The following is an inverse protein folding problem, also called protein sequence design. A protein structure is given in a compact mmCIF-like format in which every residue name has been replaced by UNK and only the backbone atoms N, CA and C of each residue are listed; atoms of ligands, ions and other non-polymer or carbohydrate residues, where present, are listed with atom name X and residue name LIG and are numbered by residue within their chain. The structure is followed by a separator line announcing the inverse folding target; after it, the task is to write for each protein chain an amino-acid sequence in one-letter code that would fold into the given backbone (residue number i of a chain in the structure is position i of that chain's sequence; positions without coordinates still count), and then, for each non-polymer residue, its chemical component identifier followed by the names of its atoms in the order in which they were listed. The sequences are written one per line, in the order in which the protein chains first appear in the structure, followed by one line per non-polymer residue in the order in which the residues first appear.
data_IF_503970373773
#
_entry.id   IF_503970373773
#
_cell.length_a   1.000
_cell.length_b   1.000
_cell.length_c   1.000
_cell.angle_alpha   90.00
_cell.angle_beta   90.00
_cell.angle_gamma   90.00
#
_symmetry.space_group_name_H-M   'P 1'
#
loop_
_entity.id
_entity.type
_entity.pdbx_description
1 polymer ?
#
# COMPACT_ATOMS: atom_id res chain seq x y z
N UNK A 1 -19.99 7.24 -13.90
CA UNK A 1 -19.22 6.91 -12.42
C UNK A 1 -18.22 5.97 -13.15
N UNK A 2 -17.15 6.85 -13.12
CA UNK A 2 -16.01 5.56 -13.83
C UNK A 2 -14.25 6.09 -13.22
N UNK A 3 -15.02 6.41 -11.48
CA UNK A 3 -13.28 5.70 -10.66
C UNK A 3 -13.35 4.79 -10.20
N UNK A 4 -13.96 3.48 -10.37
CA UNK A 4 -13.72 2.17 -9.99
C UNK A 4 -13.05 1.21 -11.27
N UNK A 5 -12.94 1.66 -12.05
CA UNK A 5 -11.90 1.00 -13.05
C UNK A 5 -10.44 1.00 -13.28
N UNK A 6 -10.11 2.35 -12.48
CA UNK A 6 -8.51 2.47 -12.79
C UNK A 6 -7.42 2.22 -11.44
N UNK A 7 -8.35 1.34 -10.05
CA UNK A 7 -7.89 0.84 -9.24
C UNK A 7 -6.81 -0.53 -9.53
N UNK A 8 -6.14 -0.65 -10.32
CA UNK A 8 -5.49 -1.93 -11.00
C UNK A 8 -4.18 -2.38 -9.83
N UNK A 9 -3.73 -3.38 -10.10
CA UNK A 9 -2.55 -3.59 -9.12
C UNK A 9 -1.13 -3.35 -9.54
N UNK A 10 -1.21 -1.95 -9.84
CA UNK A 10 -0.04 -1.40 -10.55
C UNK A 10 1.26 -1.14 -9.25
N UNK A 11 0.65 -0.80 -8.22
CA UNK A 11 1.39 -0.52 -6.67
C UNK A 11 1.76 -1.50 -5.59
N UNK A 12 1.17 -2.63 -6.55
CA UNK A 12 1.43 -4.45 -6.36
C UNK A 12 2.57 -4.85 -6.81
N UNK A 13 2.21 -4.81 -8.02
CA UNK A 13 3.21 -5.62 -9.16
C UNK A 13 4.85 -5.34 -8.67
N UNK A 14 5.20 -3.84 -8.47
CA UNK A 14 6.19 -3.01 -8.91
C UNK A 14 6.75 -3.27 -7.63
N UNK A 15 6.23 -3.66 -5.98
CA UNK A 15 6.88 -4.62 -4.91
C UNK A 15 7.71 -5.78 -5.36
N UNK A 16 6.94 -6.69 -5.96
CA UNK A 16 7.62 -8.08 -6.74
C UNK A 16 8.71 -7.87 -7.53
N UNK A 17 8.75 -6.90 -8.36
CA UNK A 17 9.66 -6.66 -9.66
C UNK A 17 10.94 -6.17 -8.71
N UNK A 18 10.77 -4.95 -8.36
CA UNK A 18 11.92 -4.14 -7.71
C UNK A 18 12.43 -5.19 -6.50
N UNK A 19 11.87 -4.75 -5.14
CA UNK A 19 12.08 -5.33 -3.88
C UNK A 19 12.32 -6.38 -3.31
N UNK A 20 11.15 -7.41 -3.74
CA UNK A 20 11.14 -8.64 -3.42
C UNK A 20 12.75 -9.21 -4.38
N UNK A 21 12.53 -9.18 -5.78
CA UNK A 21 13.55 -9.47 -6.86
C UNK A 21 15.18 -9.23 -6.05
N UNK A 22 15.11 -7.81 -5.44
CA UNK A 22 16.45 -7.56 -5.00
C UNK A 22 16.78 -8.02 -3.58
N UNK A 23 15.98 -8.89 -3.01
CA UNK A 23 16.12 -10.01 -1.52
C UNK A 23 15.51 -8.75 -0.69
N UNK A 24 14.94 -8.15 -0.73
CA UNK A 24 13.89 -7.30 0.58
C UNK A 24 12.57 -7.98 1.01
N UNK A 25 12.08 -8.52 1.93
CA UNK A 25 11.30 -8.39 2.82
C UNK A 25 10.35 -7.24 2.78
N UNK A 26 9.22 -7.60 2.18
CA UNK A 26 8.26 -6.43 1.50
C UNK A 26 6.89 -6.21 2.47
N UNK A 27 7.08 -5.22 3.41
CA UNK A 27 5.94 -4.93 4.79
C UNK A 27 4.68 -4.18 3.82
N UNK A 28 3.18 -4.56 3.90
CA UNK A 28 2.40 -4.49 3.24
C UNK A 28 2.28 -3.05 2.85
N UNK A 29 1.86 -2.40 1.54
CA UNK A 29 2.04 -1.16 1.19
C UNK A 29 1.07 -0.21 2.36
N UNK A 30 1.67 1.48 2.29
CA UNK A 30 0.62 2.39 2.81
C UNK A 30 0.11 2.89 1.41
N UNK A 31 -1.56 2.98 1.51
CA UNK A 31 -1.71 3.74 0.11
C UNK A 31 -2.55 5.30 0.43
N UNK A 32 -2.18 6.28 0.53
CA UNK A 32 -3.10 7.32 0.60
C UNK A 32 -3.97 7.69 -0.44
N UNK A 33 -4.76 7.09 -0.91
CA UNK A 33 -5.80 7.46 -2.00
C UNK A 33 -6.54 8.69 -2.55
N UNK A 34 -6.33 9.66 -3.40
CA UNK A 34 -6.41 10.65 -4.12
C UNK A 34 -6.75 11.78 -2.72
N UNK A 35 -5.14 11.96 -2.46
CA UNK A 35 -5.32 13.51 -1.10
C UNK A 35 -5.42 14.43 -2.05
N UNK A 36 -5.60 15.19 -3.18
CA UNK A 36 -5.69 16.21 -4.01
C UNK A 36 -7.74 16.70 -4.07
N UNK A 37 -8.06 15.40 -3.74
CA UNK A 37 -9.09 15.35 -3.73
C UNK A 37 -10.66 15.35 -2.70
N UNK A 38 -9.10 14.59 -1.24
CA UNK A 38 -9.67 14.85 -0.20
C UNK A 38 -10.05 15.76 0.56
N UNK A 39 -10.99 16.12 1.37
CA UNK A 39 -11.13 17.24 2.51
C UNK A 39 -9.49 17.24 3.37
N UNK A 40 -9.48 18.52 4.06
CA UNK A 40 -8.22 18.73 4.97
C UNK A 40 -7.88 17.48 6.04
N UNK A 41 -9.60 17.39 6.47
CA UNK A 41 -9.92 16.44 7.90
C UNK A 41 -9.56 15.12 7.36
N UNK A 42 -9.72 14.87 6.00
CA UNK A 42 -8.95 13.62 5.35
C UNK A 42 -7.39 13.38 4.93
N UNK A 43 -7.44 14.24 4.78
CA UNK A 43 -5.63 14.56 4.06
C UNK A 43 -4.83 14.18 5.52
N UNK A 44 -5.49 15.02 6.77
CA UNK A 44 -5.10 15.27 8.17
C UNK A 44 -5.14 13.43 8.72
N UNK A 45 -5.71 13.03 8.54
CA UNK A 45 -6.54 11.66 8.71
C UNK A 45 -5.35 10.48 8.05
N UNK A 46 -5.19 10.56 6.84
CA UNK A 46 -4.41 9.43 5.80
C UNK A 46 -3.05 9.97 6.62
N UNK A 47 -2.08 11.36 7.11
CA UNK A 47 -1.37 11.32 7.69
C UNK A 47 -1.05 10.76 8.97
N UNK A 48 -2.17 10.52 9.80
CA UNK A 48 -2.34 10.64 11.21
C UNK A 48 -2.30 9.17 10.80
N UNK A 49 -2.70 8.58 10.07
CA UNK A 49 -2.96 6.95 10.14
C UNK A 49 -1.40 6.54 9.58
N UNK A 50 -0.67 7.03 9.06
CA UNK A 50 0.46 6.40 7.89
C UNK A 50 1.50 6.48 9.98
N UNK A 51 1.50 8.08 9.99
CA UNK A 51 1.84 7.87 11.51
C UNK A 51 2.20 7.32 12.72
N UNK A 52 0.73 6.83 12.63
CA UNK A 52 0.43 5.68 13.50
C UNK A 52 0.85 4.10 13.81
N UNK A 53 1.04 4.15 12.41
CA UNK A 53 1.86 2.65 11.97
C UNK A 53 2.91 2.65 12.09
N UNK A 54 3.53 3.60 11.59
CA UNK A 54 4.96 3.87 12.18
C UNK A 54 5.97 3.58 13.56
N UNK A 55 4.94 3.78 14.44
CA UNK A 55 5.14 3.22 15.94
C UNK A 55 5.14 2.02 15.97
N UNK A 56 4.63 0.81 15.05
CA UNK A 56 4.61 -0.36 15.37
C UNK A 56 5.41 -1.00 14.25
N UNK A 57 5.72 -0.35 12.91
CA UNK A 57 6.06 -0.93 11.77
C UNK A 57 7.45 -2.08 12.17
N UNK A 58 8.26 -1.84 13.35
CA UNK A 58 9.36 -2.88 12.91
C UNK A 58 8.98 -4.60 13.51
N UNK A 59 7.34 -4.27 13.91
CA UNK A 59 6.79 -5.68 14.53
C UNK A 59 5.41 -5.97 13.74
N UNK A 60 6.08 -5.76 12.52
CA UNK A 60 5.03 -5.93 11.01
C UNK A 60 5.62 -7.50 10.85
N UNK A 61 4.76 -8.34 10.16
CA UNK A 61 5.19 -9.20 9.31
C UNK A 61 4.89 -8.82 7.78
N UNK A 62 5.75 -9.28 7.45
CA UNK A 62 6.32 -9.06 5.47
C UNK A 62 5.12 -10.02 5.04
N UNK A 63 4.98 -8.93 4.03
CA UNK A 63 3.51 -10.03 3.39
C UNK A 63 4.01 -11.12 1.93
N UNK A 64 3.56 -11.85 2.17
CA UNK A 64 4.19 -13.14 1.41
C UNK A 64 3.59 -12.58 -0.43
N UNK A 65 5.12 -12.09 -0.85
CA UNK A 65 5.35 -11.59 -2.25
C UNK A 65 4.73 -12.61 -3.58
N UNK A 66 3.55 -13.11 -3.36
CA UNK A 66 3.57 -14.59 -4.18
C UNK A 66 2.47 -14.12 -5.21
N UNK A 67 2.18 -14.76 -6.27
CA UNK A 67 1.27 -13.82 -7.30
C UNK A 67 -0.23 -14.51 -6.57
N UNK A 68 -0.43 -15.04 -5.94
CA UNK A 68 -1.79 -15.66 -5.02
C UNK A 68 -1.96 -14.31 -4.46
N UNK A 69 -0.94 -13.41 -4.23
CA UNK A 69 -1.39 -12.34 -2.92
C UNK A 69 -1.84 -11.26 -3.78
N UNK A 70 -1.37 -11.45 -5.06
CA UNK A 70 -1.38 -9.99 -6.02
C UNK A 70 -2.29 -9.95 -6.50
N UNK A 71 -3.02 -11.15 -6.93
CA UNK A 71 -4.42 -11.82 -7.65
C UNK A 71 -5.29 -12.37 -7.26
N UNK A 72 -4.70 -13.09 -6.11
CA UNK A 72 -6.04 -13.82 -5.59
C UNK A 72 -7.32 -12.86 -5.21
N UNK A 73 -8.10 -13.73 -5.35
CA UNK A 73 -9.97 -13.13 -5.19
C UNK A 73 -10.29 -12.83 -3.34
#
# INVERSE_FOLDING_TARGET
MPWTLSQEPQGKISLHGALHFCGFKVLAPQISFAPEFASEEERKAMVASWAQRLKTIWKEDPIPCTPSWYFGQ
#
